data_IF_846540031197
#
_entry.id   IF_846540031197
#
_cell.length_a   1.000
_cell.length_b   1.000
_cell.length_c   1.000
_cell.angle_alpha   90.00
_cell.angle_beta   90.00
_cell.angle_gamma   90.00
#
_symmetry.space_group_name_H-M   'P 1'
#
loop_
_entity.id
_entity.type
_entity.pdbx_description
1 polymer ?
#
# COMPACT_ATOMS: atom_id res chain seq x y z
N UNK A 1 -12.80 28.17 -21.15
CA UNK A 1 -12.03 29.22 -20.68
C UNK A 1 -13.59 29.98 -19.74
N UNK A 2 -13.54 29.93 -18.18
CA UNK A 2 -14.57 30.51 -17.35
C UNK A 2 -15.72 29.70 -17.79
N UNK A 3 -15.91 29.35 -16.09
CA UNK A 3 -16.20 30.14 -14.92
C UNK A 3 -17.42 29.52 -13.84
N UNK A 4 -16.97 28.61 -12.76
CA UNK A 4 -18.43 28.33 -11.83
C UNK A 4 -17.61 29.18 -10.51
N UNK A 5 -17.39 29.94 -10.10
CA UNK A 5 -17.88 30.80 -9.15
C UNK A 5 -18.83 29.62 -8.00
N UNK A 6 -19.14 29.91 -6.62
CA UNK A 6 -19.03 30.29 -5.51
C UNK A 6 -18.82 29.58 -4.51
N UNK A 7 -18.56 29.51 -3.29
CA UNK A 7 -19.06 30.36 -1.72
C UNK A 7 -17.58 29.77 -0.55
N UNK A 8 -17.18 31.20 -0.58
CA UNK A 8 -17.27 31.71 0.75
C UNK A 8 -18.08 31.39 1.79
N UNK A 9 -17.69 31.19 2.68
CA UNK A 9 -17.82 32.14 4.14
C UNK A 9 -16.73 32.29 4.86
N UNK A 10 -16.35 33.00 5.78
CA UNK A 10 -15.35 33.60 6.75
C UNK A 10 -15.14 32.83 8.29
N UNK A 11 -14.10 33.03 8.56
CA UNK A 11 -13.87 34.03 10.02
C UNK A 11 -14.40 34.20 10.92
N UNK A 12 -13.82 34.60 12.03
CA UNK A 12 -12.14 35.09 12.65
C UNK A 12 -12.11 34.76 14.24
N UNK A 13 -11.33 34.49 14.79
CA UNK A 13 -10.81 35.45 15.31
C UNK A 13 -9.07 36.04 16.01
N UNK A 14 -8.60 36.76 16.49
CA UNK A 14 -7.53 37.32 16.85
C UNK A 14 -7.89 37.55 18.28
N UNK A 15 -6.43 37.61 19.08
CA UNK A 15 -5.85 37.91 20.32
C UNK A 15 -5.57 36.77 20.97
N UNK A 16 -4.48 37.12 21.45
CA UNK A 16 -3.90 37.78 22.55
C UNK A 16 -1.99 37.84 22.50
N UNK A 17 -1.97 39.18 23.06
CA UNK A 17 -0.76 39.30 23.47
C UNK A 17 -0.60 39.03 25.22
N UNK A 18 0.16 38.07 25.73
CA UNK A 18 0.88 38.45 27.04
C UNK A 18 1.89 37.35 27.27
N UNK A 19 3.14 38.02 27.50
CA UNK A 19 3.61 37.87 28.84
C UNK A 19 3.59 36.52 29.59
N UNK A 20 4.51 35.56 29.80
CA UNK A 20 5.53 34.51 30.65
C UNK A 20 6.72 34.02 30.84
N UNK A 21 7.54 35.13 31.53
CA UNK A 21 7.94 35.15 32.93
C UNK A 21 8.69 33.57 32.90
N UNK A 22 10.03 34.04 32.96
CA UNK A 22 11.70 33.90 33.44
C UNK A 22 11.06 32.99 35.08
N UNK A 23 11.51 31.89 35.29
CA UNK A 23 10.99 31.48 36.44
C UNK A 23 12.27 30.07 36.53
N UNK A 24 13.68 30.53 37.58
CA UNK A 24 14.39 29.42 37.58
C UNK A 24 14.44 28.36 37.99
N UNK A 25 15.71 28.02 37.60
CA UNK A 25 16.70 26.56 37.76
C UNK A 25 16.13 26.00 39.09
N UNK A 26 16.51 24.76 39.28
CA UNK A 26 16.68 23.65 39.94
C UNK A 26 15.59 22.56 39.87
N UNK A 27 16.25 21.59 39.73
CA UNK A 27 15.36 20.19 39.23
C UNK A 27 16.44 19.23 38.99
N UNK A 28 17.23 18.24 39.45
CA UNK A 28 17.84 17.21 39.44
C UNK A 28 17.22 16.06 38.88
N UNK A 29 17.10 15.50 37.86
CA UNK A 29 16.71 13.95 37.19
C UNK A 29 18.39 13.60 36.95
N UNK A 30 18.87 13.29 38.03
CA UNK A 30 19.93 11.81 37.20
C UNK A 30 18.39 10.61 36.94
N UNK A 31 18.59 10.36 35.24
CA UNK A 31 18.00 8.82 35.35
C UNK A 31 19.27 8.65 34.21
N UNK A 32 20.28 7.88 34.40
CA UNK A 32 20.96 7.11 33.90
C UNK A 32 20.20 6.20 32.48
N UNK A 33 19.55 6.31 32.02
CA UNK A 33 18.91 5.49 30.98
C UNK A 33 19.78 5.01 29.59
N UNK A 34 21.09 3.92 30.10
CA UNK A 34 21.65 3.19 29.38
C UNK A 34 20.12 2.29 28.44
N UNK A 35 19.87 2.74 27.66
CA UNK A 35 19.25 1.87 26.65
C UNK A 35 19.45 1.79 25.18
N UNK A 36 20.62 1.54 24.96
CA UNK A 36 21.26 0.70 23.76
C UNK A 36 20.09 0.74 22.54
N UNK A 37 20.42 1.50 21.56
CA UNK A 37 19.72 1.54 20.11
C UNK A 37 19.24 0.06 20.23
N UNK A 38 17.89 0.07 19.61
CA UNK A 38 17.01 -1.10 19.47
C UNK A 38 16.20 -0.59 18.34
N UNK A 39 16.77 -0.74 16.70
CA UNK A 39 15.90 -0.60 15.45
C UNK A 39 15.24 -1.81 15.72
N UNK A 40 13.64 -1.44 16.05
CA UNK A 40 12.52 -2.42 15.41
C UNK A 40 12.36 -2.65 14.18
N UNK A 41 13.55 -3.96 14.09
CA UNK A 41 13.35 -5.05 12.65
C UNK A 41 12.54 -4.98 11.91
N UNK A 42 12.39 -3.93 10.72
CA UNK A 42 11.30 -3.95 9.87
C UNK A 42 11.10 -5.67 9.74
N UNK A 43 9.59 -5.40 9.77
CA UNK A 43 9.12 -6.60 9.67
C UNK A 43 8.64 -7.37 8.14
N UNK A 44 10.00 -8.09 7.91
CA UNK A 44 10.59 -9.18 7.05
C UNK A 44 9.26 -9.85 6.08
N UNK A 45 8.12 -9.97 5.69
CA UNK A 45 7.55 -10.51 5.28
C UNK A 45 8.01 -11.30 4.09
N UNK A 46 8.45 -12.19 4.29
CA UNK A 46 8.52 -13.32 3.34
C UNK A 46 8.06 -14.22 3.20
N UNK A 47 6.89 -13.34 2.68
CA UNK A 47 5.69 -14.91 2.45
C UNK A 47 5.46 -15.70 0.78
N UNK A 48 6.34 -16.39 1.04
CA UNK A 48 6.55 -17.44 -0.34
C UNK A 48 5.15 -17.71 -0.72
N UNK A 49 4.77 -16.72 -1.22
CA UNK A 49 3.56 -18.11 -2.38
C UNK A 49 4.32 -19.25 -3.40
N UNK A 50 3.74 -20.11 -3.92
CA UNK A 50 4.06 -20.78 -4.32
C UNK A 50 4.34 -20.36 -6.14
N UNK A 51 5.92 -20.64 -6.17
CA UNK A 51 6.17 -20.43 -7.48
C UNK A 51 5.31 -20.51 -8.89
N UNK A 52 4.68 -21.39 -8.86
CA UNK A 52 3.55 -21.64 -10.09
C UNK A 52 1.86 -20.67 -9.60
N UNK A 53 1.57 -20.07 -8.36
CA UNK A 53 0.81 -19.21 -8.62
C UNK A 53 1.34 -18.07 -9.21
N UNK A 54 2.55 -17.52 -8.59
CA UNK A 54 3.50 -16.35 -9.07
C UNK A 54 3.34 -16.29 -10.53
N UNK A 55 3.88 -17.17 -11.60
CA UNK A 55 3.90 -17.51 -12.98
C UNK A 55 2.39 -17.41 -13.37
N UNK A 56 1.39 -17.91 -12.84
CA UNK A 56 0.33 -17.96 -13.62
C UNK A 56 -0.40 -16.02 -13.43
N UNK A 57 0.01 -15.91 -12.35
CA UNK A 57 -0.87 -13.91 -11.76
C UNK A 57 0.59 -13.14 -13.01
N UNK A 58 1.73 -13.67 -13.62
CA UNK A 58 2.65 -12.83 -14.17
C UNK A 58 1.95 -12.88 -15.59
N UNK A 59 1.41 -14.10 -15.93
CA UNK A 59 1.13 -14.15 -17.17
C UNK A 59 -0.41 -13.21 -17.26
N UNK A 60 -1.26 -13.32 -16.35
CA UNK A 60 -2.16 -13.15 -16.48
C UNK A 60 -2.05 -11.58 -16.42
N UNK A 61 -1.21 -10.91 -15.65
CA UNK A 61 -0.96 -9.44 -15.86
C UNK A 61 -0.23 -8.67 -16.97
N UNK A 62 0.34 -9.82 -17.96
CA UNK A 62 0.83 -9.21 -19.51
C UNK A 62 0.14 -9.29 -20.20
N UNK A 63 -1.00 -10.19 -20.01
CA UNK A 63 -1.63 -10.25 -21.25
C UNK A 63 -2.95 -9.21 -21.42
N UNK A 64 -3.51 -8.80 -20.06
CA UNK A 64 -4.40 -7.73 -19.37
C UNK A 64 -3.43 -6.32 -19.63
N UNK A 65 -2.18 -5.91 -19.52
CA UNK A 65 -1.26 -4.94 -19.72
C UNK A 65 -0.75 -5.33 -21.43
N UNK A 66 -1.10 -6.05 -22.47
CA UNK A 66 -0.51 -6.25 -23.31
C UNK A 66 0.80 -5.91 -23.71
N UNK A 67 1.69 -6.43 -22.53
CA UNK A 67 3.64 -6.71 -22.38
C UNK A 67 3.87 -7.41 -23.22
N UNK A 68 5.08 -7.38 -23.69
CA UNK A 68 5.63 -8.22 -24.31
C UNK A 68 6.40 -9.53 -23.82
N UNK A 69 6.37 -10.50 -24.09
CA UNK A 69 7.18 -11.49 -23.13
C UNK A 69 8.30 -11.27 -22.95
N UNK A 70 9.21 -10.76 -23.66
CA UNK A 70 10.35 -9.82 -22.92
C UNK A 70 10.57 -9.57 -21.66
N UNK A 71 9.51 -8.55 -21.39
CA UNK A 71 9.47 -7.91 -19.97
C UNK A 71 9.47 -8.80 -18.66
N UNK A 72 10.35 -8.28 -18.42
CA UNK A 72 10.62 -9.52 -16.81
C UNK A 72 9.45 -8.80 -15.32
N UNK A 73 8.50 -9.34 -15.43
CA UNK A 73 8.09 -9.82 -14.30
C UNK A 73 8.30 -10.31 -13.38
N UNK A 74 8.60 -10.08 -12.41
CA UNK A 74 9.02 -10.94 -10.93
C UNK A 74 7.96 -10.20 -10.07
N UNK A 75 8.22 -11.25 -8.87
CA UNK A 75 6.95 -11.51 -7.44
C UNK A 75 7.44 -9.50 -6.46
N UNK A 76 8.18 -9.13 -6.90
CA UNK A 76 8.43 -7.21 -6.48
C UNK A 76 8.12 -6.58 -7.19
N UNK A 77 8.37 -6.97 -8.62
CA UNK A 77 7.78 -5.92 -9.27
C UNK A 77 6.13 -5.14 -8.65
N UNK A 78 5.73 -4.10 -9.03
CA UNK A 78 4.64 -3.45 -8.84
C UNK A 78 3.54 -3.28 -9.87
N UNK A 79 2.24 -3.74 -10.01
CA UNK A 79 1.69 -2.85 -11.05
C UNK A 79 1.69 -1.51 -11.79
N UNK A 80 2.12 -0.45 -11.22
CA UNK A 80 2.15 0.55 -11.07
C UNK A 80 3.24 0.93 -11.70
N UNK A 81 4.57 0.42 -11.59
CA UNK A 81 5.64 -0.01 -12.50
C UNK A 81 5.30 -0.58 -14.31
N UNK A 82 4.78 -1.48 -14.31
CA UNK A 82 4.02 -2.04 -15.28
C UNK A 82 3.89 -1.09 -16.26
N UNK A 83 3.01 0.53 -15.90
CA UNK A 83 2.07 0.93 -16.25
C UNK A 83 0.71 0.89 -16.46
N UNK A 84 -0.07 0.14 -14.98
CA UNK A 84 -1.13 -0.37 -15.00
C UNK A 84 -1.63 0.74 -14.04
N UNK A 85 -2.57 1.39 -14.95
CA UNK A 85 -3.80 2.72 -14.22
C UNK A 85 -4.39 1.58 -13.22
N UNK A 86 -5.26 2.47 -12.75
CA UNK A 86 -6.79 2.38 -11.98
C UNK A 86 -7.55 1.33 -12.31
N UNK A 87 -7.88 1.47 -13.79
CA UNK A 87 -8.86 1.00 -14.27
C UNK A 87 -8.09 -0.55 -14.47
N UNK A 88 -6.94 -0.81 -15.58
CA UNK A 88 -6.09 -1.72 -15.74
C UNK A 88 -6.29 -3.01 -14.38
N UNK A 89 -5.79 -2.06 -13.25
CA UNK A 89 -6.12 -2.79 -12.13
C UNK A 89 -7.11 -3.68 -11.78
N UNK A 90 -8.04 -2.84 -11.83
CA UNK A 90 -9.53 -3.71 -12.19
C UNK A 90 -9.83 -4.93 -12.92
N UNK A 91 -9.21 -4.76 -14.00
CA UNK A 91 -9.70 -5.51 -14.98
C UNK A 91 -8.41 -6.78 -14.54
N UNK A 92 -7.32 -6.73 -13.92
CA UNK A 92 -6.71 -8.01 -13.48
C UNK A 92 -6.92 -8.54 -12.47
N UNK A 93 -7.75 -7.74 -11.84
CA UNK A 93 -8.19 -8.75 -10.66
C UNK A 93 -9.69 -9.26 -11.18
N UNK A 94 -10.02 -8.81 -11.46
CA UNK A 94 -11.22 -9.62 -12.64
C UNK A 94 -10.90 -10.50 -12.72
N UNK A 95 -9.74 -10.54 -14.28
CA UNK A 95 -9.47 -11.88 -14.52
C UNK A 95 -8.80 -12.96 -13.56
N UNK A 96 -7.76 -12.75 -12.49
CA UNK A 96 -7.67 -13.32 -11.41
C UNK A 96 -8.54 -14.08 -10.69
N UNK A 97 -9.82 -13.25 -10.74
CA UNK A 97 -11.05 -14.09 -9.84
C UNK A 97 -11.64 -15.16 -11.55
N UNK A 98 -11.75 -14.89 -12.22
CA UNK A 98 -11.95 -15.37 -12.99
C UNK A 98 -10.96 -17.02 -13.40
N UNK A 99 -9.86 -16.69 -13.62
CA UNK A 99 -9.10 -17.95 -13.95
C UNK A 99 -8.92 -18.77 -12.69
N UNK A 100 -8.79 -17.99 -11.06
CA UNK A 100 -8.67 -19.47 -10.19
C UNK A 100 -10.36 -19.91 -9.39
N UNK A 101 -11.00 -19.12 -10.50
CA UNK A 101 -12.45 -19.11 -9.40
C UNK A 101 -12.98 -19.03 -7.94
N UNK A 102 -12.19 -17.57 -7.58
CA UNK A 102 -12.36 -16.84 -6.06
C UNK A 102 -12.52 -15.57 -6.20
N UNK A 103 -13.37 -15.03 -5.19
CA UNK A 103 -13.87 -13.44 -4.67
C UNK A 103 -12.86 -13.27 -4.22
N UNK A 104 -12.07 -12.14 -4.56
CA UNK A 104 -11.23 -10.99 -3.91
C UNK A 104 -12.33 -9.89 -3.55
N UNK A 105 -12.35 -9.65 -2.05
CA UNK A 105 -12.99 -8.27 -1.45
C UNK A 105 -12.31 -7.52 -2.33
N UNK A 106 -12.76 -5.98 -2.92
CA UNK A 106 -12.22 -5.03 -3.25
C UNK A 106 -11.39 -4.08 -2.50
N UNK A 107 -11.92 -4.47 -0.90
CA UNK A 107 -11.01 -3.55 -0.13
C UNK A 107 -9.19 -4.08 0.11
N UNK A 108 -9.60 -5.40 -0.39
CA UNK A 108 -8.40 -6.54 -0.40
C UNK A 108 -7.66 -5.65 -1.79
N UNK A 109 -8.46 -6.14 -2.79
CA UNK A 109 -7.90 -6.47 -4.38
C UNK A 109 -7.10 -4.75 -4.40
N UNK A 110 -7.66 -3.52 -4.18
CA UNK A 110 -7.21 -2.43 -4.24
C UNK A 110 -5.90 -2.03 -2.99
N UNK A 111 -5.18 -2.96 -1.95
CA UNK A 111 -4.39 -2.93 -1.23
C UNK A 111 -3.24 -3.94 -1.65
N UNK A 112 -3.91 -4.18 -2.94
CA UNK A 112 -2.72 -5.27 -3.84
C UNK A 112 -1.79 -4.43 -4.64
N UNK A 113 -0.69 -3.72 -4.42
CA UNK A 113 0.34 -3.27 -5.47
C UNK A 113 1.28 -4.18 -5.83
N UNK A 114 1.61 -5.26 -5.63
CA UNK A 114 2.61 -6.25 -6.36
C UNK A 114 2.14 -7.53 -6.28
N UNK A 115 2.64 -8.18 -7.53
CA UNK A 115 2.16 -9.54 -8.18
C UNK A 115 2.66 -10.85 -6.88
N UNK A 116 4.04 -10.62 -6.47
CA UNK A 116 3.68 -11.23 -4.71
C UNK A 116 2.53 -11.67 -4.53
N UNK A 117 2.16 -10.20 -3.74
CA UNK A 117 0.75 -10.06 -3.04
C UNK A 117 -0.44 -10.33 -3.71
N UNK A 118 -0.31 -10.42 -4.78
CA UNK A 118 -1.37 -10.90 -5.81
C UNK A 118 -1.71 -12.26 -5.75
N UNK A 119 -0.82 -13.28 -5.62
CA UNK A 119 -0.41 -14.53 -5.60
C UNK A 119 -0.62 -15.21 -4.30
N UNK A 120 0.20 -14.33 -3.22
CA UNK A 120 -0.37 -14.70 -1.46
C UNK A 120 -1.76 -14.39 -1.36
N UNK A 121 -2.99 -13.62 -2.05
CA UNK A 121 -4.01 -13.15 -1.63
C UNK A 121 -4.53 -14.25 -2.16
N UNK A 122 -4.67 -14.67 -3.39
CA UNK A 122 -4.98 -15.96 -4.38
C UNK A 122 -4.84 -17.29 -3.54
N UNK A 123 -3.80 -17.38 -2.92
CA UNK A 123 -3.02 -18.98 -2.25
C UNK A 123 -4.21 -18.68 -0.46
N UNK A 124 -4.07 -17.67 -0.21
CA UNK A 124 -4.95 -17.78 1.21
C UNK A 124 -6.77 -18.04 1.13
N UNK A 125 -7.10 -17.14 -0.25
CA UNK A 125 -8.08 -17.98 -0.80
C UNK A 125 -8.73 -18.98 -0.90
N UNK A 126 -8.07 -19.78 -1.74
CA UNK A 126 -7.77 -21.02 -2.41
C UNK A 126 -7.87 -21.80 -1.25
N UNK A 127 -7.14 -21.59 -0.10
CA UNK A 127 -7.21 -22.28 0.86
C UNK A 127 -8.76 -22.25 2.25
N UNK A 128 -9.11 -20.97 2.26
CA UNK A 128 -10.44 -20.59 2.88
C UNK A 128 -11.75 -21.07 2.04
N UNK A 129 -11.59 -21.62 1.02
CA UNK A 129 -12.62 -22.14 -0.35
C UNK A 129 -12.44 -23.91 -0.30
N UNK A 130 -11.62 -24.54 0.61
CA UNK A 130 -11.36 -25.83 0.68
C UNK A 130 -11.60 -26.26 2.40
#
# INVERSE_FOLDING_TARGET
MKMFCIDEQQQPTRISFQKAALISSHGRTNLSFNLRRSIPTRLSVSCAAKQETVDKVSMIVKKQLSLKDDQKVVAETKFTDLGADSLDTVEIVMGLEEEFGIQMAEERAQKIATVEQAAELIEELMKETK
#
